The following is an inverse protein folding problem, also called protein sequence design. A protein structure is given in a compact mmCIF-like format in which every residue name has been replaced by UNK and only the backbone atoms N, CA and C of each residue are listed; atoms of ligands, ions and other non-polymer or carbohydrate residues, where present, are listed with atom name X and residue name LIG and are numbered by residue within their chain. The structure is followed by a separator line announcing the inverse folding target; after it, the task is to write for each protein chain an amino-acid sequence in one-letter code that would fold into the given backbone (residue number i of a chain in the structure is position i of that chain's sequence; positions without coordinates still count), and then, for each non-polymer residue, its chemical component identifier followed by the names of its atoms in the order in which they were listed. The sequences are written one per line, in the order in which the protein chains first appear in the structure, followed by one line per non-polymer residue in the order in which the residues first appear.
data_IF_912478308815
#
_entry.id   IF_912478308815
#
_cell.length_a   1.000
_cell.length_b   1.000
_cell.length_c   1.000
_cell.angle_alpha   90.00
_cell.angle_beta   90.00
_cell.angle_gamma   90.00
#
_symmetry.space_group_name_H-M   'P 1'
#
loop_
_entity.id
_entity.type
_entity.pdbx_description
1 polymer ?
#
# COMPACT_ATOMS: atom_id res chain seq x y z
N UNK A 1 -1.07 -26.62 -3.93
CA UNK A 1 -0.02 -25.53 -3.04
C UNK A 1 -0.42 -24.44 -4.07
N UNK A 2 -0.24 -23.01 -3.65
CA UNK A 2 -0.47 -21.96 -3.90
C UNK A 2 1.32 -21.57 -4.74
N UNK A 3 1.17 -21.31 -5.74
CA UNK A 3 2.29 -20.93 -6.87
C UNK A 3 2.80 -19.37 -5.86
N UNK A 4 4.19 -19.71 -5.76
CA UNK A 4 4.62 -18.35 -5.35
C UNK A 4 5.32 -18.15 -6.41
N UNK A 5 4.92 -16.37 -6.03
CA UNK A 5 5.03 -15.56 -7.55
C UNK A 5 6.76 -15.76 -8.10
N UNK A 6 7.37 -15.42 -8.74
CA UNK A 6 8.72 -15.27 -9.33
C UNK A 6 8.58 -13.98 -10.15
N UNK A 7 8.10 -13.05 -9.58
CA UNK A 7 8.15 -11.88 -10.14
C UNK A 7 7.06 -10.67 -10.31
N UNK A 8 6.95 -9.54 -10.58
CA UNK A 8 5.41 -8.68 -10.74
C UNK A 8 4.88 -8.82 -11.62
N UNK A 9 5.20 -9.86 -12.60
CA UNK A 9 4.16 -10.23 -13.97
C UNK A 9 3.29 -10.93 -13.67
N UNK A 10 3.59 -12.14 -12.68
CA UNK A 10 3.08 -13.20 -12.67
C UNK A 10 1.31 -13.30 -11.80
N UNK A 11 1.88 -11.62 -11.09
CA UNK A 11 0.77 -11.69 -10.27
C UNK A 11 -0.73 -11.10 -11.50
N UNK A 12 -0.18 -10.83 -12.27
CA UNK A 12 -1.48 -10.69 -13.21
C UNK A 12 -2.44 -12.00 -13.28
N UNK A 13 -1.34 -13.11 -13.48
CA UNK A 13 -2.43 -14.22 -13.67
C UNK A 13 -3.11 -14.77 -12.50
N UNK A 14 -2.98 -14.05 -11.12
CA UNK A 14 -3.72 -14.74 -9.93
C UNK A 14 -4.83 -14.55 -10.11
N UNK A 15 -5.98 -15.29 -10.10
CA UNK A 15 -6.87 -14.85 -9.46
C UNK A 15 -7.13 -13.94 -8.55
N UNK A 16 -8.71 -13.49 -8.46
CA UNK A 16 -8.74 -12.56 -7.03
C UNK A 16 -8.94 -13.45 -6.08
N UNK A 17 -9.18 -14.65 -5.90
CA UNK A 17 -9.15 -15.60 -4.47
C UNK A 17 -8.24 -16.51 -3.81
N UNK A 18 -7.04 -16.54 -5.33
CA UNK A 18 -5.80 -16.69 -4.66
C UNK A 18 -4.99 -15.41 -4.07
N UNK A 19 -5.05 -14.66 -4.72
CA UNK A 19 -4.27 -13.77 -4.72
C UNK A 19 -5.05 -12.86 -2.87
N UNK A 20 -5.95 -13.48 -2.25
CA UNK A 20 -7.18 -13.55 -0.87
C UNK A 20 -6.46 -14.14 -0.13
N UNK A 21 -6.26 -15.31 -0.66
CA UNK A 21 -5.57 -16.64 0.41
C UNK A 21 -4.03 -16.21 0.43
N UNK A 22 -3.49 -15.38 -0.12
CA UNK A 22 -1.89 -15.12 -0.15
C UNK A 22 -2.18 -14.63 1.27
N UNK A 23 -2.94 -13.46 0.83
CA UNK A 23 -3.25 -12.47 2.28
C UNK A 23 -3.77 -12.83 3.56
N UNK A 24 -4.83 -14.04 3.32
CA UNK A 24 -4.87 -14.47 4.69
C UNK A 24 -3.88 -15.34 4.86
N UNK A 25 -3.13 -15.74 4.71
CA UNK A 25 -1.65 -16.42 4.90
C UNK A 25 -0.56 -15.93 5.52
N UNK A 26 -0.95 -14.54 5.66
CA UNK A 26 -0.07 -13.25 6.57
C UNK A 26 -0.35 -14.05 8.28
N UNK A 27 -1.62 -14.35 8.39
CA UNK A 27 -1.84 -14.70 9.72
C UNK A 27 -0.81 -15.40 10.51
N UNK A 28 -0.12 -16.46 9.92
CA UNK A 28 1.25 -17.30 10.09
C UNK A 28 2.42 -16.47 10.27
N UNK A 29 2.39 -15.09 10.08
CA UNK A 29 3.59 -14.21 10.26
C UNK A 29 5.01 -15.16 9.80
N UNK A 30 4.87 -16.06 8.15
CA UNK A 30 5.85 -16.38 7.81
C UNK A 30 6.84 -15.52 6.65
N UNK A 31 7.53 -15.68 6.56
CA UNK A 31 8.45 -14.00 6.08
C UNK A 31 8.39 -14.23 3.83
N UNK A 32 8.63 -15.58 4.19
CA UNK A 32 8.05 -16.03 2.33
C UNK A 32 6.68 -15.31 2.10
N UNK A 33 5.99 -15.35 2.84
CA UNK A 33 4.19 -15.44 2.75
C UNK A 33 4.00 -14.04 2.52
N UNK A 34 4.76 -13.12 3.85
CA UNK A 34 4.86 -11.78 4.01
C UNK A 34 5.86 -10.78 2.45
N UNK A 35 7.07 -11.21 2.20
CA UNK A 35 7.55 -10.51 0.96
C UNK A 35 7.22 -10.87 0.04
N UNK A 36 6.33 -12.11 -0.54
CA UNK A 36 5.15 -12.43 -1.34
C UNK A 36 4.31 -11.03 -1.76
N UNK A 37 3.60 -10.96 -0.18
CA UNK A 37 2.40 -9.67 -0.66
C UNK A 37 2.75 -8.61 -0.53
N UNK A 38 4.23 -8.25 0.03
CA UNK A 38 5.36 -6.77 -0.24
C UNK A 38 5.22 -6.97 -1.68
N UNK A 39 5.59 -7.76 -2.57
CA UNK A 39 5.88 -8.04 -3.87
C UNK A 39 4.90 -7.62 -4.99
N UNK A 40 3.54 -8.65 -4.36
CA UNK A 40 2.44 -7.74 -4.77
C UNK A 40 1.99 -6.57 -4.76
N UNK A 41 2.13 -5.78 -3.39
CA UNK A 41 1.72 -4.01 -2.81
C UNK A 41 2.86 -3.19 -4.13
N UNK A 42 3.89 -3.71 -4.15
CA UNK A 42 4.78 -2.77 -4.88
C UNK A 42 4.60 -3.53 -6.47
N UNK A 43 4.09 -4.51 -7.09
CA UNK A 43 3.83 -4.38 -8.44
C UNK A 43 2.72 -3.26 -8.83
N UNK A 44 2.78 -3.05 -10.10
CA UNK A 44 1.82 -2.21 -10.98
C UNK A 44 1.09 -3.14 -12.08
N UNK A 45 -0.13 -3.96 -10.97
CA UNK A 45 -1.02 -5.17 -11.76
C UNK A 45 -2.46 -4.03 -11.58
N UNK A 46 -3.20 -4.19 -12.59
CA UNK A 46 -4.39 -2.86 -12.96
C UNK A 46 -5.03 -4.33 -13.04
N UNK A 47 -5.16 -5.34 -12.94
CA UNK A 47 -6.83 -6.22 -13.10
C UNK A 47 -7.42 -6.43 -12.27
N UNK A 48 -8.71 -6.15 -12.31
CA UNK A 48 -10.18 -6.10 -11.84
C UNK A 48 -9.91 -6.63 -10.67
N UNK A 49 -9.84 -5.87 -9.43
CA UNK A 49 -10.07 -6.23 -7.68
C UNK A 49 -8.66 -6.21 -7.12
N UNK A 50 -7.36 -6.19 -8.05
CA UNK A 50 -6.24 -6.16 -7.51
C UNK A 50 -6.04 -4.65 -6.01
N UNK A 51 -7.06 -3.48 -6.59
CA UNK A 51 -7.24 -2.58 -5.51
C UNK A 51 -7.82 -3.07 -4.50
N UNK A 52 -8.58 -3.85 -4.35
CA UNK A 52 -9.13 -4.41 -2.90
C UNK A 52 -7.94 -5.00 -2.21
N UNK A 53 -7.58 -5.83 -3.00
CA UNK A 53 -6.49 -6.62 -2.48
C UNK A 53 -5.23 -5.97 -2.09
N UNK A 54 -4.82 -4.74 -2.80
CA UNK A 54 -3.43 -4.02 -2.13
C UNK A 54 -4.26 -3.56 -0.86
N UNK A 55 -5.40 -2.66 -0.76
CA UNK A 55 -6.08 -2.69 0.55
C UNK A 55 -6.19 -3.68 1.65
N UNK A 56 -6.71 -4.64 1.45
CA UNK A 56 -6.44 -5.91 2.51
C UNK A 56 -5.28 -6.13 2.93
N UNK A 57 -4.29 -6.12 1.77
CA UNK A 57 -2.87 -6.64 2.46
C UNK A 57 -2.00 -5.57 3.10
N UNK A 58 -2.59 -4.48 2.74
CA UNK A 58 -2.18 -3.09 3.45
C UNK A 58 -2.52 -2.62 5.12
N UNK A 59 -3.96 -3.23 5.45
CA UNK A 59 -3.96 -3.04 6.64
C UNK A 59 -3.45 -4.41 7.10
N UNK A 60 -3.53 -5.68 6.29
CA UNK A 60 -2.34 -6.93 7.12
C UNK A 60 -1.31 -6.32 7.11
N UNK A 61 -0.33 -5.51 6.46
CA UNK A 61 0.93 -5.41 6.48
C UNK A 61 0.94 -4.51 7.82
N UNK A 62 0.62 -3.69 8.46
CA UNK A 62 0.43 -2.71 9.18
C UNK A 62 0.97 -3.78 10.59
N UNK A 63 0.38 -4.93 10.69
CA UNK A 63 0.78 -5.92 11.47
C UNK A 63 1.79 -6.55 11.47
N UNK A 64 2.38 -6.61 10.52
CA UNK A 64 3.40 -8.02 10.73
C UNK A 64 5.18 -7.16 10.85
N UNK A 65 5.73 -8.04 11.05
CA UNK A 65 7.44 -7.47 11.74
C UNK A 65 7.80 -7.70 10.04
N UNK A 66 8.19 -6.52 9.37
CA UNK A 66 8.45 -6.07 8.35
C UNK A 66 10.09 -5.78 8.17
N UNK A 67 11.13 -6.18 7.48
CA UNK A 67 11.82 -5.91 7.38
C UNK A 67 12.30 -4.78 7.12
N UNK A 68 13.52 -3.76 7.06
CA UNK A 68 13.70 -2.77 6.79
C UNK A 68 13.97 -2.59 5.04
N UNK A 69 14.20 -3.31 4.14
CA UNK A 69 13.80 -3.05 2.87
C UNK A 69 12.47 -3.48 2.56
N UNK A 70 11.76 -4.23 3.29
CA UNK A 70 10.37 -3.95 2.52
C UNK A 70 9.67 -3.00 2.98
N UNK A 71 9.68 -2.46 4.34
CA UNK A 71 9.33 -1.45 4.49
C UNK A 71 9.67 0.05 3.71
N UNK A 72 11.07 0.21 3.13
CA UNK A 72 11.56 1.25 2.45
C UNK A 72 10.91 0.71 1.00
N UNK A 73 10.46 -0.41 0.68
CA UNK A 73 10.35 -0.89 -0.62
C UNK A 73 8.17 -0.06 -0.68
N UNK A 74 7.55 -0.88 0.40
CA UNK A 74 6.38 -0.48 0.70
C UNK A 74 5.86 1.28 0.60
N UNK A 75 7.31 1.72 1.41
CA UNK A 75 6.97 3.43 1.50
C UNK A 75 7.18 4.17 0.38
N UNK A 76 8.63 3.96 -0.35
CA UNK A 76 8.73 4.39 -1.92
C UNK A 76 7.48 4.49 -2.77
N UNK A 77 7.07 3.44 -2.68
CA UNK A 77 6.33 2.37 -3.79
C UNK A 77 5.02 3.69 -3.91
N UNK A 78 4.45 3.79 -2.10
CA UNK A 78 3.34 4.18 -1.88
C UNK A 78 2.79 5.65 -2.39
N UNK A 79 4.57 6.33 -1.79
CA UNK A 79 4.61 7.93 -1.59
C UNK A 79 5.14 8.19 -3.52
N UNK A 80 5.38 7.80 -4.24
CA UNK A 80 5.61 7.29 -5.52
C UNK A 80 3.96 7.42 -6.27
N UNK A 81 3.47 6.66 -5.89
CA UNK A 81 1.83 6.66 -6.24
C UNK A 81 1.05 7.54 -6.00
N UNK A 82 1.48 8.25 -4.96
CA UNK A 82 0.84 9.68 -4.35
C UNK A 82 1.41 10.49 -5.15
N UNK A 83 2.45 11.25 -5.28
CA UNK A 83 2.94 11.81 -6.46
C UNK A 83 2.80 11.81 -7.73
N UNK A 84 2.58 10.37 -8.62
CA UNK A 84 1.99 10.59 -9.93
C UNK A 84 0.32 10.58 -10.08
N UNK A 85 0.03 10.52 -8.78
CA UNK A 85 -2.16 10.13 -9.18
C UNK A 85 -2.05 8.60 -9.84
N UNK A 86 -1.33 8.24 -9.98
CA UNK A 86 -1.44 6.70 -10.45
C UNK A 86 -1.87 5.68 -9.61
N UNK A 87 -3.39 6.11 -8.93
CA UNK A 87 -4.01 4.90 -8.17
C UNK A 87 -4.98 5.13 -7.93
N UNK A 88 -5.66 4.07 -7.03
CA UNK A 88 -7.76 3.68 -7.17
C UNK A 88 -8.00 4.42 -6.18
N UNK A 89 -9.21 4.54 -6.14
CA UNK A 89 -10.10 4.89 -4.59
C UNK A 89 -10.06 4.53 -3.48
N UNK A 90 -9.06 3.08 -3.18
CA UNK A 90 -8.81 2.36 -2.52
C UNK A 90 -7.32 2.46 -1.75
N UNK A 91 -7.18 3.45 -2.37
CA UNK A 91 -5.40 4.00 -1.92
C UNK A 91 -5.38 4.10 -0.65
N UNK A 92 -6.40 4.45 0.00
CA UNK A 92 -6.18 5.16 1.73
C UNK A 92 -5.54 3.85 2.57
N UNK A 93 -5.92 2.98 2.34
CA UNK A 93 -5.45 1.84 3.44
C UNK A 93 -3.74 1.93 2.71
N UNK A 94 -3.13 1.82 1.78
CA UNK A 94 -1.73 2.15 1.55
C UNK A 94 -1.38 3.26 2.41
N UNK A 95 -1.87 4.61 2.34
CA UNK A 95 -1.15 5.78 2.91
C UNK A 95 -1.68 5.64 4.63
N UNK A 96 -2.29 5.03 4.91
CA UNK A 96 -2.34 4.89 6.41
C UNK A 96 -0.81 3.58 6.53
N UNK A 97 -0.85 3.00 5.76
CA UNK A 97 0.09 1.46 6.44
C UNK A 97 2.03 2.59 6.04
N UNK A 98 1.37 3.81 4.81
CA UNK A 98 2.82 4.46 4.94
C UNK A 98 2.87 5.49 6.41
N UNK A 99 1.79 5.78 6.80
CA UNK A 99 1.50 6.70 7.91
C UNK A 99 2.69 5.82 8.99
N UNK A 100 2.18 4.78 9.06
CA UNK A 100 2.67 3.32 10.15
C UNK A 100 4.34 3.34 10.03
N UNK A 101 4.82 3.35 8.60
CA UNK A 101 5.56 2.74 8.38
C UNK A 101 6.99 4.11 8.14
N UNK A 102 6.27 5.49 8.21
CA UNK A 102 7.08 6.78 8.43
C UNK A 102 6.23 8.17 7.83
N UNK A 103 5.88 8.09 9.49
CA UNK A 103 5.25 9.23 9.36
C UNK A 103 5.66 10.54 8.88
N UNK A 104 6.96 11.02 8.72
CA UNK A 104 7.66 11.91 8.83
C UNK A 104 7.76 12.36 7.03
N UNK A 105 8.49 11.23 6.53
CA UNK A 105 8.44 11.06 4.67
C UNK A 105 7.11 11.17 4.81
N UNK A 106 6.08 10.82 4.94
CA UNK A 106 4.59 10.51 4.73
C UNK A 106 3.79 12.03 4.29
N UNK A 107 4.44 12.75 5.68
CA UNK A 107 3.97 14.00 6.14
C UNK A 107 4.44 14.98 4.82
N UNK A 108 5.76 14.47 4.55
CA UNK A 108 6.57 15.24 3.78
C UNK A 108 6.14 15.18 2.40
N UNK A 109 5.65 13.86 2.04
CA UNK A 109 5.12 13.72 0.86
C UNK A 109 3.47 14.12 0.98
N UNK A 110 3.10 14.20 1.68
CA UNK A 110 1.51 15.51 1.67
C UNK A 110 1.53 16.72 1.59
N UNK A 111 2.63 17.26 2.12
CA UNK A 111 3.08 18.59 1.71
C UNK A 111 3.11 18.87 0.25
N UNK A 112 3.75 18.11 -0.80
CA UNK A 112 4.24 17.90 -1.63
C UNK A 112 3.00 17.79 -2.87
N UNK A 113 2.16 16.51 -2.13
CA UNK A 113 0.90 16.31 -3.06
C UNK A 113 -0.13 17.67 -3.02
N UNK A 114 -0.42 18.29 -2.46
CA UNK A 114 -1.13 19.43 -2.23
C UNK A 114 -1.29 20.58 -3.01
N UNK A 115 0.00 20.48 -3.35
CA UNK A 115 -0.16 21.63 -4.61
C UNK A 115 -0.22 20.65 -6.18
N UNK A 116 -0.22 19.56 -6.32
CA UNK A 116 -0.50 18.41 -7.58
C UNK A 116 -1.30 19.31 -8.90
N UNK A 117 -0.99 19.63 -9.77
CA UNK A 117 -1.95 19.13 -10.82
C UNK A 117 -3.03 18.75 -10.51
N UNK A 118 -3.02 17.12 -10.26
CA UNK A 118 -4.26 16.79 -10.36
C UNK A 118 -5.34 16.76 -8.95
N UNK A 119 -6.46 16.94 -9.38
CA UNK A 119 -7.44 17.43 -8.45
C UNK A 119 -7.21 15.83 -7.49
N UNK A 120 -7.52 14.77 -7.56
CA UNK A 120 -7.65 13.57 -6.82
C UNK A 120 -6.47 13.94 -5.93
N UNK A 121 -5.03 13.80 -6.15
CA UNK A 121 -4.24 13.91 -5.84
C UNK A 121 -4.50 14.61 -4.67
N UNK A 122 -4.88 15.89 -4.53
CA UNK A 122 -5.03 17.19 -3.88
C UNK A 122 -6.01 16.80 -2.71
N UNK A 123 -7.32 16.08 -3.25
CA UNK A 123 -8.38 15.52 -2.10
C UNK A 123 -7.41 14.76 -1.22
N UNK A 124 -6.66 13.62 -1.64
CA UNK A 124 -5.91 12.89 -0.97
C UNK A 124 -4.86 13.09 -0.45
N UNK A 125 -4.12 14.33 -0.45
CA UNK A 125 -3.43 14.87 0.42
C UNK A 125 -4.21 16.07 2.05
N UNK A 126 -5.37 16.82 0.78
CA UNK A 126 -5.69 17.07 2.40
C UNK A 126 -6.91 15.71 3.55
N UNK A 127 -7.07 14.56 2.88
CA UNK A 127 -7.52 13.65 3.47
C UNK A 127 -6.31 12.98 4.71
N UNK A 128 -5.05 12.67 3.90
CA UNK A 128 -3.79 12.91 4.86
C UNK A 128 -3.38 13.15 6.13
N UNK A 129 -3.58 14.84 5.92
CA UNK A 129 -3.44 16.13 6.77
C UNK A 129 -4.34 16.15 7.97
N UNK A 130 -5.60 15.67 7.83
CA UNK A 130 -6.70 15.15 8.80
C UNK A 130 -5.86 14.12 9.83
N UNK A 131 -5.31 12.79 8.43
CA UNK A 131 -5.25 11.49 9.28
C UNK A 131 -4.32 12.00 9.97
N UNK A 132 -2.86 12.46 9.90
CA UNK A 132 -1.64 12.75 10.44
C UNK A 132 -2.12 13.72 11.69
N UNK A 133 -2.73 14.64 11.68
CA UNK A 133 -3.40 15.74 12.35
C UNK A 133 -5.13 15.17 12.89
N UNK A 134 -5.16 14.54 13.93
CA UNK A 134 -6.24 14.25 14.29
C UNK A 134 -6.63 15.38 15.18
N UNK A 135 -7.65 16.02 14.56
CA UNK A 135 -7.98 17.14 15.00
C UNK A 135 -7.77 17.03 17.01
N UNK A 136 -6.92 17.77 18.09
CA UNK A 136 -7.06 18.21 19.00
C UNK A 136 -7.55 18.70 19.65
N UNK A 137 -9.71 18.42 19.37
CA UNK A 137 -10.49 18.55 19.55
C UNK A 137 -11.14 18.19 20.68
N UNK A 138 -10.61 19.44 22.07
CA UNK A 138 -11.31 19.40 22.97
C UNK A 138 -12.34 18.93 23.16
#
# INVERSE_FOLDING_TARGET
MLRTPVGPAEFSLFSKQELRGLADRMIAQESVTIDCCVEFVVAETKSNGHGRIRALMSRRLKHCALSRTNQTKLLVCILQRLQSGEFSEQFKDQLRLAIHLDLKQTSAACVRAASSEFAHVRRYAEWLRTAIHPRDDI
#
